data_IF_182171730162
#
_entry.id   IF_182171730162
#
_cell.length_a   1.000
_cell.length_b   1.000
_cell.length_c   1.000
_cell.angle_alpha   90.00
_cell.angle_beta   90.00
_cell.angle_gamma   90.00
#
_symmetry.space_group_name_H-M   'P 1'
#
loop_
_entity.id
_entity.type
_entity.pdbx_description
1 polymer ?
#
# COMPACT_ATOMS: atom_id res chain seq x y z
N UNK A 1 -1.34 20.65 -0.68
CA UNK A 1 -0.18 20.14 0.02
C UNK A 1 0.98 20.35 -0.25
N UNK A 2 1.30 20.12 -1.09
CA UNK A 2 2.87 19.54 -2.34
C UNK A 2 3.21 20.74 -2.25
N UNK A 3 2.29 22.48 -2.38
CA UNK A 3 2.84 23.77 -2.51
C UNK A 3 3.41 23.96 -0.72
N UNK A 4 2.23 23.78 0.19
CA UNK A 4 3.06 24.03 1.48
C UNK A 4 4.22 23.32 1.98
N UNK A 5 4.33 21.72 1.66
CA UNK A 5 5.83 21.26 1.58
C UNK A 5 7.08 21.95 1.21
N UNK A 6 6.92 22.38 -0.54
CA UNK A 6 7.80 23.36 -0.90
C UNK A 6 8.27 24.80 0.25
N UNK A 7 7.40 25.02 0.58
CA UNK A 7 7.29 26.39 1.52
C UNK A 7 7.74 26.34 2.92
N UNK A 8 8.90 24.51 3.01
CA UNK A 8 9.01 24.08 4.73
C UNK A 8 8.02 24.43 5.65
N UNK A 9 6.42 24.24 5.54
CA UNK A 9 5.11 24.57 6.02
C UNK A 9 5.03 23.19 6.58
N UNK A 10 5.28 22.23 7.30
CA UNK A 10 4.72 20.94 6.76
C UNK A 10 3.77 20.44 7.49
N UNK A 11 3.47 21.64 9.22
CA UNK A 11 3.12 21.36 10.18
C UNK A 11 1.35 20.57 9.57
N UNK A 12 0.29 22.08 9.01
CA UNK A 12 -0.95 22.11 8.35
C UNK A 12 -0.88 20.69 7.39
N UNK A 13 -0.18 20.24 6.93
CA UNK A 13 0.03 19.23 5.63
C UNK A 13 -0.30 17.93 6.48
N UNK A 14 0.58 17.45 7.77
CA UNK A 14 0.59 16.96 8.08
C UNK A 14 -0.89 16.07 9.82
N UNK A 15 -1.13 17.74 9.76
CA UNK A 15 -2.89 17.52 10.52
C UNK A 15 -3.72 17.36 9.52
N UNK A 16 -3.84 17.53 8.44
CA UNK A 16 -4.79 17.55 7.67
C UNK A 16 -5.54 16.56 7.21
N UNK A 17 -5.47 15.21 7.54
CA UNK A 17 -5.87 14.21 7.21
C UNK A 17 -6.55 13.93 8.54
N UNK A 18 -5.72 13.90 9.74
CA UNK A 18 -6.16 13.86 11.23
C UNK A 18 -8.03 14.81 11.21
N UNK A 19 -7.91 15.80 10.80
CA UNK A 19 -9.52 16.53 10.98
C UNK A 19 -10.46 15.74 9.83
N UNK A 20 -10.22 15.14 8.65
CA UNK A 20 -10.83 13.93 8.25
C UNK A 20 -11.33 12.78 8.88
N UNK A 21 -10.06 12.35 9.40
CA UNK A 21 -10.46 11.06 9.89
C UNK A 21 -11.40 11.58 11.92
N UNK A 22 -11.33 12.80 12.09
CA UNK A 22 -12.53 13.43 13.21
C UNK A 22 -13.58 13.21 12.81
N UNK A 23 -13.79 14.10 11.49
CA UNK A 23 -15.09 14.49 10.68
C UNK A 23 -15.49 12.75 10.26
N UNK A 24 -14.44 11.88 9.78
CA UNK A 24 -14.92 10.79 9.56
C UNK A 24 -16.16 9.38 10.64
N UNK A 25 -15.05 9.59 12.33
CA UNK A 25 -15.43 9.07 13.02
C UNK A 25 -16.94 9.81 13.85
N UNK A 26 -16.81 11.40 13.95
CA UNK A 26 -18.24 11.66 14.00
C UNK A 26 -19.20 11.33 13.38
N UNK A 27 -19.34 11.66 11.71
CA UNK A 27 -20.05 10.74 10.56
C UNK A 27 -20.57 9.24 11.09
N UNK A 28 -19.34 8.91 11.58
CA UNK A 28 -19.84 7.06 11.92
C UNK A 28 -20.63 7.02 13.47
N UNK A 29 -20.57 7.66 13.46
CA UNK A 29 -20.86 7.83 15.15
C UNK A 29 -22.69 8.57 14.75
N UNK A 30 -23.04 9.60 14.62
CA UNK A 30 -24.09 10.25 13.99
C UNK A 30 -24.80 9.15 13.16
N UNK A 31 -24.06 8.23 12.12
CA UNK A 31 -25.07 7.29 11.48
C UNK A 31 -25.23 6.04 12.24
N UNK A 32 -24.79 5.82 12.74
CA UNK A 32 -25.05 4.88 14.31
C UNK A 32 -26.11 4.93 15.05
N UNK A 33 -25.95 6.30 15.46
CA UNK A 33 -27.62 6.89 16.62
C UNK A 33 -28.55 7.19 15.78
N UNK A 34 -28.69 7.08 14.66
CA UNK A 34 -30.22 7.79 13.34
C UNK A 34 -30.55 6.55 13.05
N UNK A 35 -29.59 5.25 12.37
CA UNK A 35 -30.01 4.09 11.98
C UNK A 35 -29.43 2.72 12.10
N UNK A 36 -28.99 2.87 13.59
CA UNK A 36 -28.54 1.87 14.47
C UNK A 36 -26.98 1.11 14.56
N UNK A 37 -27.42 -0.04 15.24
CA UNK A 37 -25.95 -0.98 15.10
C UNK A 37 -26.42 -2.15 13.81
N UNK A 38 -25.51 -2.48 12.76
CA UNK A 38 -26.12 -3.64 12.10
C UNK A 38 -25.56 -4.56 12.51
N UNK A 39 -26.71 -5.68 12.62
CA UNK A 39 -26.69 -6.84 13.07
C UNK A 39 -26.64 -7.88 12.30
N UNK A 40 -25.82 -9.14 12.49
CA UNK A 40 -25.76 -9.87 11.30
C UNK A 40 -26.78 -10.54 10.79
N UNK A 41 -26.88 -11.01 9.57
CA UNK A 41 -28.24 -11.68 8.97
C UNK A 41 -29.22 -10.76 8.92
N UNK A 42 -29.09 -9.42 8.82
CA UNK A 42 -30.06 -7.96 8.34
C UNK A 42 -29.81 -8.26 6.88
N UNK A 43 -30.86 -8.21 6.01
CA UNK A 43 -31.85 -7.92 4.50
C UNK A 43 -30.23 -6.73 4.28
N UNK A 44 -29.58 -7.10 2.94
CA UNK A 44 -28.81 -5.92 2.64
C UNK A 44 -29.53 -4.88 1.67
N UNK A 45 -30.51 -5.13 1.72
CA UNK A 45 -31.81 -4.13 1.09
C UNK A 45 -32.08 -3.14 2.27
N UNK A 46 -31.38 -3.24 3.33
CA UNK A 46 -31.56 -1.97 4.36
C UNK A 46 -30.66 -0.74 3.70
N UNK A 47 -29.84 -0.96 2.99
CA UNK A 47 -28.94 -0.02 2.49
C UNK A 47 -30.05 1.11 1.16
N UNK A 48 -30.89 2.07 2.19
CA UNK A 48 -31.88 2.84 1.17
C UNK A 48 -30.90 4.04 0.90
N UNK A 49 -31.26 4.63 -0.10
CA UNK A 49 -30.66 6.08 -0.44
C UNK A 49 -29.90 7.02 0.44
N UNK A 50 -30.98 7.41 1.57
CA UNK A 50 -30.61 7.78 2.69
C UNK A 50 -29.45 7.59 3.52
N UNK A 51 -29.38 6.54 3.29
CA UNK A 51 -27.71 5.37 4.20
C UNK A 51 -26.95 5.75 3.46
N UNK A 52 -27.25 5.44 2.08
CA UNK A 52 -25.92 5.96 1.05
C UNK A 52 -26.05 7.02 0.64
N UNK A 53 -26.43 8.12 0.99
CA UNK A 53 -25.91 9.82 0.38
C UNK A 53 -25.76 10.12 1.78
N UNK A 54 -26.15 9.30 2.97
CA UNK A 54 -25.59 10.14 3.89
C UNK A 54 -23.81 9.40 3.99
N UNK A 55 -23.32 8.51 4.42
CA UNK A 55 -22.29 8.06 3.93
C UNK A 55 -21.95 8.62 3.17
N UNK A 56 -22.23 8.97 1.77
CA UNK A 56 -21.21 9.63 0.75
C UNK A 56 -21.17 11.11 0.97
N UNK A 57 -21.87 12.24 1.87
CA UNK A 57 -22.00 12.72 1.64
C UNK A 57 -20.95 13.47 2.86
N UNK A 58 -20.89 13.03 4.11
CA UNK A 58 -20.06 12.64 5.14
C UNK A 58 -18.23 12.18 4.43
N UNK A 59 -18.15 11.86 4.02
CA UNK A 59 -17.30 11.24 3.22
C UNK A 59 -16.55 13.01 2.17
N UNK A 60 -17.34 13.19 1.53
CA UNK A 60 -17.21 14.11 1.01
C UNK A 60 -17.12 15.49 1.38
N UNK A 61 -17.74 15.38 2.54
CA UNK A 61 -17.57 16.88 3.36
C UNK A 61 -16.61 16.54 3.97
N UNK A 62 -15.75 15.50 4.65
CA UNK A 62 -14.32 15.32 5.21
C UNK A 62 -13.20 15.72 4.22
N UNK A 63 -13.40 15.23 2.95
CA UNK A 63 -12.53 15.60 1.96
C UNK A 63 -12.54 17.30 1.80
N UNK A 64 -13.47 17.50 1.69
CA UNK A 64 -13.99 19.32 1.34
C UNK A 64 -13.08 19.56 2.73
N UNK A 65 -13.67 19.55 4.14
CA UNK A 65 -13.00 20.42 5.03
C UNK A 65 -11.44 20.53 4.59
N UNK A 66 -11.12 19.04 5.25
CA UNK A 66 -9.58 19.11 4.70
C UNK A 66 -8.78 19.77 3.76
N UNK A 67 -9.45 20.10 2.81
CA UNK A 67 -8.89 20.25 1.50
C UNK A 67 -8.65 22.49 1.88
N UNK A 68 -10.42 22.90 2.41
CA UNK A 68 -10.30 24.04 3.20
C UNK A 68 -9.68 24.45 4.20
N UNK A 69 -9.15 23.72 4.88
CA UNK A 69 -8.32 23.54 6.21
C UNK A 69 -6.61 23.91 5.76
N UNK A 70 -6.77 23.33 4.45
CA UNK A 70 -4.99 23.13 4.20
C UNK A 70 -4.76 24.79 3.15
N UNK A 71 -5.92 25.72 2.93
CA UNK A 71 -6.33 26.79 2.12
C UNK A 71 -5.64 27.90 3.04
N UNK A 72 -5.89 27.87 4.28
CA UNK A 72 -5.98 28.82 5.30
C UNK A 72 -4.13 29.40 5.33
N UNK A 73 -3.65 28.00 5.93
CA UNK A 73 -2.04 28.22 5.79
C UNK A 73 -1.77 28.44 4.42
N UNK A 74 -1.65 27.62 3.69
CA UNK A 74 -1.27 28.43 2.44
C UNK A 74 -1.56 29.94 1.33
N UNK A 75 -2.65 30.63 1.75
CA UNK A 75 -2.65 31.96 2.36
C UNK A 75 -2.29 32.57 2.81
N UNK A 76 -2.01 32.23 4.14
CA UNK A 76 -0.68 32.26 5.10
C UNK A 76 0.58 32.90 5.06
N UNK A 77 0.76 31.83 4.21
CA UNK A 77 2.33 31.93 3.42
C UNK A 77 2.82 32.66 2.39
N UNK A 78 1.48 33.84 1.70
CA UNK A 78 1.49 34.68 1.02
C UNK A 78 1.29 34.00 0.06
N UNK A 79 0.99 33.13 -0.49
CA UNK A 79 0.66 32.53 -2.11
C UNK A 79 -1.03 32.88 -1.83
N UNK A 80 -1.24 33.78 -3.06
CA UNK A 80 -2.13 34.33 -3.20
C UNK A 80 -2.54 33.11 -5.08
N UNK A 81 -3.21 32.26 -4.63
CA UNK A 81 -4.06 31.84 -6.53
C UNK A 81 -4.18 32.69 -7.22
N UNK A 82 -4.04 32.61 -8.31
CA UNK A 82 -4.43 33.39 -9.22
C UNK A 82 -5.09 32.80 -10.28
N UNK A 83 -6.02 32.79 -11.26
CA UNK A 83 -6.67 32.08 -12.40
C UNK A 83 -5.67 32.60 -13.49
N UNK A 84 -4.64 32.31 -14.16
CA UNK A 84 -3.88 32.39 -15.40
C UNK A 84 -4.33 31.42 -16.53
N UNK A 85 -5.26 31.90 -17.50
CA UNK A 85 -5.92 31.71 -18.69
C UNK A 85 -4.34 31.47 -19.66
N UNK A 86 -3.78 30.64 -19.91
CA UNK A 86 -2.43 30.66 -20.99
C UNK A 86 -1.73 29.79 -20.47
N UNK A 87 -1.06 28.63 -21.01
CA UNK A 87 -0.03 27.47 -21.02
C UNK A 87 1.01 27.83 -22.09
N UNK A 88 1.41 29.03 -22.67
CA UNK A 88 2.37 29.19 -23.67
C UNK A 88 3.40 29.71 -22.83
N UNK A 89 4.48 29.09 -22.95
CA UNK A 89 6.05 29.57 -22.12
C UNK A 89 5.98 28.88 -20.10
N UNK A 90 5.06 27.91 -20.17
CA UNK A 90 5.07 27.78 -18.77
C UNK A 90 6.38 26.18 -18.16
N UNK A 91 6.60 25.99 -19.53
CA UNK A 91 7.95 24.54 -19.93
C UNK A 91 6.48 23.37 -19.59
N UNK A 92 5.26 23.54 -19.40
CA UNK A 92 4.41 22.59 -19.30
C UNK A 92 4.69 21.36 -19.94
N UNK A 93 5.21 21.18 -21.48
CA UNK A 93 5.19 20.43 -22.60
C UNK A 93 6.13 18.97 -21.76
N UNK A 94 7.57 19.99 -20.94
CA UNK A 94 8.37 18.76 -20.31
C UNK A 94 7.71 17.70 -18.91
N UNK A 95 6.98 18.77 -18.46
CA UNK A 95 6.82 18.24 -17.13
C UNK A 95 5.24 17.41 -17.10
N UNK A 96 4.05 17.92 -18.36
CA UNK A 96 3.61 17.02 -19.13
C UNK A 96 3.52 15.66 -19.05
N UNK A 97 4.69 15.29 -20.07
CA UNK A 97 4.78 14.13 -20.42
C UNK A 97 5.56 13.20 -19.16
N UNK A 98 6.33 13.27 -18.36
CA UNK A 98 6.45 12.81 -17.22
C UNK A 98 5.30 12.45 -16.11
N UNK A 99 4.61 13.55 -16.23
CA UNK A 99 2.93 13.24 -15.75
C UNK A 99 2.56 12.32 -16.03
N UNK A 100 2.22 12.30 -17.56
CA UNK A 100 1.24 11.73 -18.40
C UNK A 100 1.45 9.87 -17.66
N UNK A 101 2.70 9.95 -18.12
CA UNK A 101 3.52 8.49 -17.47
C UNK A 101 3.52 7.80 -16.41
N UNK A 102 3.78 9.06 -15.56
CA UNK A 102 3.30 8.49 -13.72
C UNK A 102 1.98 8.39 -14.06
N UNK A 103 0.60 8.84 -14.34
CA UNK A 103 -0.26 8.30 -14.34
C UNK A 103 -0.98 7.57 -15.21
N UNK A 104 -0.50 7.21 -16.50
CA UNK A 104 -0.58 5.90 -16.93
C UNK A 104 0.29 4.58 -15.66
N UNK A 105 1.66 4.55 -15.30
CA UNK A 105 1.62 3.89 -14.29
C UNK A 105 0.62 3.25 -13.55
N UNK A 106 0.10 4.56 -12.66
CA UNK A 106 -0.26 4.45 -11.43
C UNK A 106 -2.13 3.63 -12.09
N UNK A 107 -2.85 4.50 -13.32
CA UNK A 107 -3.81 3.46 -13.88
C UNK A 107 -3.80 2.25 -13.92
N UNK A 108 -2.22 1.51 -14.68
CA UNK A 108 -1.90 0.10 -14.65
C UNK A 108 -1.75 -0.31 -13.35
N UNK A 109 -1.34 0.40 -12.33
CA UNK A 109 -1.21 -0.45 -10.81
C UNK A 109 -2.58 -0.87 -10.37
N UNK A 110 -3.26 0.33 -10.52
CA UNK A 110 -4.47 -0.19 -10.00
C UNK A 110 -5.49 -1.16 -10.38
N UNK A 111 -5.39 -1.29 -11.83
CA UNK A 111 -5.71 -2.94 -12.64
C UNK A 111 -5.67 -3.73 -10.98
N UNK A 112 -4.46 -4.29 -10.45
CA UNK A 112 -4.67 -5.32 -9.74
C UNK A 112 -5.28 -5.00 -8.57
N UNK A 113 -5.39 -3.57 -8.12
CA UNK A 113 -6.51 -3.43 -6.90
C UNK A 113 -7.83 -3.46 -6.99
N UNK A 114 -8.61 -3.33 -8.35
CA UNK A 114 -9.45 -3.44 -9.15
C UNK A 114 -9.91 -4.94 -9.36
N UNK A 115 -9.02 -5.93 -9.77
CA UNK A 115 -9.15 -7.21 -10.17
C UNK A 115 -9.15 -7.88 -8.44
N UNK A 116 -8.38 -7.80 -7.60
CA UNK A 116 -8.67 -8.14 -5.78
C UNK A 116 -10.15 -7.56 -6.19
N UNK A 117 -10.69 -6.36 -5.81
CA UNK A 117 -12.00 -5.88 -5.37
C UNK A 117 -13.10 -6.84 -5.78
N UNK A 118 -13.03 -7.19 -7.52
CA UNK A 118 -13.97 -8.22 -7.82
C UNK A 118 -14.19 -9.25 -7.45
N UNK A 119 -12.25 -10.12 -7.18
CA UNK A 119 -12.36 -11.57 -6.83
C UNK A 119 -13.13 -11.69 -5.33
N UNK A 120 -12.96 -10.25 -4.25
CA UNK A 120 -13.29 -10.41 -3.09
C UNK A 120 -14.81 -9.94 -3.01
N UNK A 121 -15.38 -9.86 -3.82
CA UNK A 121 -16.76 -9.35 -4.03
C UNK A 121 -17.41 -10.43 -4.29
N UNK A 122 -16.66 -11.53 -5.46
CA UNK A 122 -17.33 -13.08 -5.72
C UNK A 122 -16.76 -14.01 -4.88
N UNK A 123 -15.90 -13.82 -3.58
CA UNK A 123 -15.49 -14.78 -2.96
C UNK A 123 -17.31 -14.45 -1.79
N UNK A 124 -17.65 -13.16 -1.58
CA UNK A 124 -19.19 -12.75 -0.44
C UNK A 124 -19.84 -13.99 -0.87
N UNK A 125 -20.44 -13.62 -2.44
CA UNK A 125 -21.16 -14.16 -3.21
C UNK A 125 -21.44 -16.17 -3.10
N UNK A 126 -19.53 -16.49 -3.23
CA UNK A 126 -19.39 -17.83 -3.18
C UNK A 126 -19.81 -18.59 -1.63
N UNK A 127 -19.63 -17.51 -0.45
CA UNK A 127 -19.80 -17.51 0.83
C UNK A 127 -21.33 -18.51 1.38
N UNK A 128 -22.22 -17.35 0.27
CA UNK A 128 -23.73 -17.86 0.64
C UNK A 128 -23.98 -18.82 0.12
N UNK A 129 -23.20 -19.86 -0.81
CA UNK A 129 -23.52 -21.20 -1.04
C UNK A 129 -23.65 -22.10 -0.46
N UNK A 130 -24.60 -23.05 -0.91
CA UNK A 130 -24.74 -24.23 0.66
C UNK A 130 -23.33 -25.09 0.34
N UNK A 131 -22.33 -24.90 -0.53
CA UNK A 131 -20.96 -26.03 -0.66
C UNK A 131 -19.94 -25.15 0.65
N UNK A 132 -20.23 -24.35 0.84
CA UNK A 132 -19.19 -22.95 1.48
C UNK A 132 -19.93 -23.12 3.48
N UNK A 133 -20.91 -23.28 3.07
CA UNK A 133 -22.24 -23.46 4.96
C UNK A 133 -20.99 -23.74 6.38
N UNK A 134 -20.09 -24.24 5.80
CA UNK A 134 -19.48 -24.83 7.15
C UNK A 134 -17.71 -24.72 6.60
N UNK A 135 -17.21 -23.70 5.67
CA UNK A 135 -16.14 -23.19 5.56
C UNK A 135 -16.11 -21.31 5.75
N UNK A 136 -15.20 -21.05 6.23
CA UNK A 136 -14.97 -19.68 6.07
C UNK A 136 -14.15 -19.17 5.11
N UNK A 137 -15.05 -18.34 4.31
CA UNK A 137 -14.52 -17.54 3.06
C UNK A 137 -14.04 -16.06 3.05
N UNK A 138 -12.99 -15.94 3.18
CA UNK A 138 -12.87 -14.85 2.78
C UNK A 138 -13.21 -13.13 2.51
N UNK A 139 -14.08 -12.71 3.08
CA UNK A 139 -14.93 -11.76 2.67
C UNK A 139 -14.00 -10.13 2.34
N UNK A 140 -14.44 -9.01 1.48
CA UNK A 140 -13.71 -7.74 1.26
C UNK A 140 -12.59 -7.32 2.57
N UNK A 141 -14.09 -7.20 2.93
CA UNK A 141 -13.83 -6.43 4.68
C UNK A 141 -12.27 -7.74 4.98
N UNK A 142 -12.74 -8.55 5.25
CA UNK A 142 -11.75 -9.27 6.14
C UNK A 142 -10.53 -8.85 4.93
N UNK A 143 -10.33 -9.00 3.93
CA UNK A 143 -9.11 -8.95 3.27
C UNK A 143 -8.57 -7.25 3.40
N UNK A 144 -9.21 -6.58 3.70
CA UNK A 144 -8.71 -4.73 3.81
C UNK A 144 -8.37 -4.71 5.06
N UNK A 145 -8.78 -5.44 5.97
CA UNK A 145 -8.61 -5.64 7.50
C UNK A 145 -6.87 -6.01 7.81
N UNK A 146 -6.94 -6.90 7.28
CA UNK A 146 -5.81 -7.76 6.75
C UNK A 146 -4.82 -6.83 5.57
N UNK A 147 -4.70 -5.76 5.09
CA UNK A 147 -4.08 -5.00 4.21
C UNK A 147 -3.88 -3.73 5.11
N UNK A 148 -4.49 -3.70 5.95
CA UNK A 148 -4.35 -2.47 7.11
C UNK A 148 -3.19 -2.42 8.03
N UNK A 149 -3.09 -4.16 8.66
CA UNK A 149 -1.91 -5.05 9.33
C UNK A 149 -0.67 -5.17 8.84
N UNK A 150 -0.64 -5.14 7.75
CA UNK A 150 0.28 -5.43 6.44
C UNK A 150 0.50 -4.00 6.14
N UNK A 151 0.37 -2.90 5.78
CA UNK A 151 0.66 -1.51 5.82
C UNK A 151 0.32 -1.18 6.69
N UNK A 152 0.49 -1.23 7.99
CA UNK A 152 1.12 -0.52 8.79
C UNK A 152 3.01 -0.19 8.77
N UNK A 153 3.95 -1.48 8.75
CA UNK A 153 5.30 -1.40 8.92
C UNK A 153 5.55 -0.40 7.61
N UNK A 154 4.97 -0.46 6.80
CA UNK A 154 5.30 -0.08 5.60
C UNK A 154 5.08 1.78 5.53
N UNK A 155 3.91 2.16 5.93
CA UNK A 155 3.72 3.42 6.00
C UNK A 155 4.68 4.42 7.13
N UNK A 156 4.49 3.24 8.21
CA UNK A 156 5.65 3.91 9.41
C UNK A 156 7.17 4.19 8.92
N UNK A 157 7.72 2.77 8.67
CA UNK A 157 9.22 3.40 8.67
C UNK A 157 9.61 3.39 7.03
N UNK A 158 9.40 2.19 6.41
CA UNK A 158 9.42 2.50 4.65
C UNK A 158 9.59 3.96 4.23
N UNK A 159 7.98 4.57 4.34
CA UNK A 159 7.86 5.65 3.64
C UNK A 159 8.43 6.79 3.76
N UNK A 160 9.23 6.65 5.34
CA UNK A 160 9.84 7.69 6.20
C UNK A 160 11.16 8.08 5.52
N UNK A 161 11.92 6.65 5.81
CA UNK A 161 13.08 6.65 5.45
C UNK A 161 13.44 7.02 3.93
N UNK A 162 12.34 6.33 2.93
CA UNK A 162 12.20 6.02 1.66
C UNK A 162 12.06 7.98 1.08
N UNK A 163 11.40 9.07 1.95
CA UNK A 163 11.29 9.99 1.59
C UNK A 163 12.47 11.39 1.56
N UNK A 164 12.88 10.47 3.01
CA UNK A 164 14.43 11.42 2.85
C UNK A 164 15.44 11.41 2.28
N UNK A 165 15.78 9.87 1.36
CA UNK A 165 16.53 9.39 0.53
C UNK A 165 16.76 9.87 -0.58
N UNK A 166 15.28 9.74 -1.03
CA UNK A 166 14.41 10.50 -2.57
C UNK A 166 14.74 11.70 -2.43
N UNK A 167 14.85 13.08 -1.69
CA UNK A 167 15.59 14.15 -1.84
C UNK A 167 17.01 14.49 -1.70
N UNK A 168 17.58 13.12 -1.18
CA UNK A 168 19.31 13.36 -1.63
C UNK A 168 19.80 12.67 -2.91
N UNK A 169 18.96 11.71 -3.39
CA UNK A 169 18.93 11.02 -4.50
C UNK A 169 18.51 11.86 -5.59
N UNK A 170 17.99 13.08 -5.33
CA UNK A 170 17.64 13.89 -6.70
C UNK A 170 18.18 14.58 -6.42
N UNK A 171 18.72 15.23 -5.42
CA UNK A 171 19.61 16.47 -5.69
C UNK A 171 21.37 16.48 -6.23
N UNK A 172 21.93 14.47 -5.99
CA UNK A 172 22.63 14.12 -6.49
C UNK A 172 22.52 13.65 -8.26
N UNK A 173 21.44 12.92 -8.88
CA UNK A 173 21.34 13.06 -9.84
C UNK A 173 21.26 14.28 -10.66
N UNK A 174 20.66 15.24 -10.13
CA UNK A 174 20.30 16.63 -10.55
C UNK A 174 22.38 16.93 -10.49
N UNK A 175 22.80 16.97 -10.00
CA UNK A 175 24.26 17.28 -9.84
C UNK A 175 25.11 16.30 -10.67
N UNK A 176 24.81 14.93 -11.49
CA UNK A 176 25.30 14.16 -11.82
C UNK A 176 26.23 13.50 -10.94
N UNK A 177 26.01 13.27 -10.31
CA UNK A 177 27.20 12.52 -9.05
C UNK A 177 25.82 10.88 -9.07
N UNK A 178 26.38 10.33 -9.99
CA UNK A 178 25.93 9.19 -10.00
C UNK A 178 26.53 7.79 -8.83
N UNK A 179 28.05 8.05 -8.38
CA UNK A 179 28.10 7.21 -7.24
C UNK A 179 27.78 7.60 -6.46
N UNK A 180 27.35 8.84 -5.63
CA UNK A 180 26.53 9.50 -4.79
C UNK A 180 24.90 8.82 -4.92
N UNK A 181 24.48 8.61 -5.76
CA UNK A 181 23.07 8.16 -6.39
C UNK A 181 22.82 6.39 -6.09
N UNK A 182 23.91 5.96 -6.33
CA UNK A 182 24.45 4.64 -6.00
C UNK A 182 24.06 3.83 -4.70
N UNK A 183 25.82 4.91 -3.83
CA UNK A 183 25.68 4.51 -2.52
C UNK A 183 24.28 4.92 -1.64
N UNK A 184 23.48 6.09 -2.02
CA UNK A 184 22.22 6.19 -1.13
C UNK A 184 21.13 4.90 -1.72
N UNK A 185 20.94 4.73 -2.66
CA UNK A 185 20.06 3.85 -3.13
C UNK A 185 20.61 2.07 -2.55
N UNK A 186 22.12 1.68 -2.29
CA UNK A 186 22.57 0.92 -1.25
C UNK A 186 22.15 0.57 0.05
N UNK A 187 22.20 2.04 0.51
CA UNK A 187 22.21 2.44 1.96
C UNK A 187 20.82 2.30 2.18
N UNK A 188 19.71 2.65 1.52
CA UNK A 188 18.14 2.71 1.50
C UNK A 188 17.45 1.51 1.27
N UNK A 189 18.60 0.39 0.61
CA UNK A 189 17.93 -1.15 0.13
C UNK A 189 18.04 -1.20 1.71
N UNK A 190 19.26 -1.43 2.09
CA UNK A 190 19.88 -2.20 3.47
C UNK A 190 19.36 -2.07 4.79
N UNK A 191 19.05 -0.22 4.59
CA UNK A 191 18.20 0.04 6.00
C UNK A 191 16.90 -0.67 5.91
N UNK A 192 16.20 -0.28 4.49
CA UNK A 192 14.87 -0.84 4.45
C UNK A 192 14.19 -2.18 4.78
N UNK A 193 15.49 -2.89 4.63
CA UNK A 193 15.36 -4.27 4.92
C UNK A 193 15.54 -5.01 5.66
N UNK A 194 16.49 -4.06 7.10
CA UNK A 194 16.15 -4.49 8.58
C UNK A 194 15.15 -4.04 8.84
N UNK A 195 13.91 -2.97 8.62
CA UNK A 195 12.57 -3.20 9.04
C UNK A 195 12.23 -4.05 8.58
N UNK A 196 11.87 -4.01 6.85
CA UNK A 196 11.01 -4.93 6.16
C UNK A 196 10.94 -6.85 6.41
N UNK A 197 12.37 -7.18 6.96
CA UNK A 197 12.49 -8.59 7.52
C UNK A 197 12.22 -8.77 8.82
N UNK A 198 12.36 -7.76 9.61
CA UNK A 198 11.69 -7.85 11.14
C UNK A 198 10.14 -8.01 11.08
N UNK A 199 9.70 -6.99 10.42
CA UNK A 199 8.43 -7.09 10.47
C UNK A 199 7.13 -8.59 9.74
N UNK A 200 8.41 -8.58 8.38
CA UNK A 200 7.86 -9.92 7.70
C UNK A 200 7.96 -11.30 8.76
N UNK A 201 9.20 -11.34 9.38
CA UNK A 201 8.99 -12.14 10.38
C UNK A 201 8.22 -12.38 11.62
N UNK A 202 7.55 -11.06 11.98
CA UNK A 202 6.67 -10.53 13.14
C UNK A 202 5.34 -10.89 12.80
N UNK A 203 5.02 -10.73 11.95
CA UNK A 203 3.86 -10.49 11.29
C UNK A 203 3.48 -12.03 11.01
N UNK A 204 4.62 -12.70 10.19
CA UNK A 204 4.30 -14.31 9.95
C UNK A 204 4.51 -15.03 11.10
N UNK A 205 4.91 -14.82 11.96
CA UNK A 205 4.64 -15.72 13.38
C UNK A 205 3.14 -15.42 14.25
N UNK A 206 3.22 -14.24 14.52
CA UNK A 206 2.00 -13.41 14.75
C UNK A 206 0.54 -13.13 13.95
N UNK A 207 0.18 -13.89 13.16
CA UNK A 207 -0.74 -13.53 12.34
C UNK A 207 -2.10 -13.03 12.65
N UNK A 208 -2.71 -13.91 13.01
CA UNK A 208 -4.05 -14.26 14.06
C UNK A 208 -3.94 -13.57 14.77
N UNK A 209 -2.97 -13.41 15.90
CA UNK A 209 -3.07 -12.44 17.09
C UNK A 209 -3.01 -10.75 16.40
N UNK A 210 -2.15 -10.29 15.68
CA UNK A 210 -1.88 -9.25 15.01
C UNK A 210 -3.57 -8.62 14.10
N UNK A 211 -4.24 -10.24 13.97
CA UNK A 211 -5.28 -9.61 12.85
C UNK A 211 -6.29 -9.30 14.25
N UNK A 212 -6.75 -10.58 15.02
CA UNK A 212 -7.67 -9.73 16.64
C UNK A 212 -7.19 -8.54 16.67
N UNK A 213 -6.00 -7.97 16.97
CA UNK A 213 -5.42 -6.72 17.89
C UNK A 213 -5.74 -5.39 16.84
N UNK A 214 -5.72 -5.65 15.61
CA UNK A 214 -6.08 -4.47 14.48
C UNK A 214 -7.19 -4.19 13.93
N UNK A 215 -8.17 -5.52 14.10
CA UNK A 215 -9.16 -6.19 13.25
C UNK A 215 -10.02 -6.96 14.69
N UNK A 216 -10.53 -5.74 15.90
CA UNK A 216 -11.42 -7.11 16.72
C UNK A 216 -12.73 -6.95 16.78
N UNK A 217 -13.27 -6.53 15.13
CA UNK A 217 -14.43 -7.11 14.68
C UNK A 217 -14.75 -8.24 14.31
N UNK A 218 -13.59 -8.67 14.17
CA UNK A 218 -12.98 -10.18 13.62
C UNK A 218 -13.30 -11.49 14.59
N UNK A 219 -14.02 -12.89 14.40
CA UNK A 219 -14.11 -13.85 15.23
C UNK A 219 -12.62 -13.94 15.38
N UNK A 220 -12.23 -15.07 16.22
CA UNK A 220 -10.97 -15.80 16.05
C UNK A 220 -10.82 -16.88 14.98
N UNK A 221 -11.70 -17.02 14.19
CA UNK A 221 -11.52 -18.52 14.10
C UNK A 221 -11.80 -17.58 12.29
N UNK A 222 -12.08 -16.78 11.79
CA UNK A 222 -11.99 -15.91 10.65
C UNK A 222 -10.44 -15.15 11.22
N UNK A 223 -10.16 -14.81 11.89
CA UNK A 223 -8.65 -14.39 12.07
C UNK A 223 -7.74 -15.56 11.93
N UNK A 224 -7.80 -16.46 12.34
CA UNK A 224 -6.94 -17.90 12.09
C UNK A 224 -7.22 -18.04 10.25
N UNK A 225 -8.27 -18.30 10.03
CA UNK A 225 -8.86 -18.40 8.12
C UNK A 225 -7.81 -17.55 7.55
N UNK A 226 -8.13 -16.27 7.93
CA UNK A 226 -7.16 -15.68 7.05
C UNK A 226 -5.53 -15.21 7.50
N UNK A 227 -4.76 -15.69 8.20
CA UNK A 227 -3.92 -15.18 8.74
C UNK A 227 -2.97 -15.99 7.40
N UNK A 228 -3.09 -17.00 6.59
CA UNK A 228 -2.29 -17.26 5.48
C UNK A 228 -2.23 -16.45 4.77
N UNK A 229 -3.19 -15.54 4.06
CA UNK A 229 -2.87 -13.94 3.67
C UNK A 229 -2.17 -13.33 4.18
N UNK A 230 -1.86 -12.79 5.22
CA UNK A 230 -1.52 -12.21 5.71
C UNK A 230 0.32 -12.44 5.95
N UNK A 231 0.19 -13.78 6.43
CA UNK A 231 1.79 -14.20 6.03
C UNK A 231 2.29 -13.74 4.23
N UNK A 232 1.20 -14.19 3.42
CA UNK A 232 1.74 -13.99 2.41
C UNK A 232 1.98 -12.85 1.65
N UNK A 233 1.41 -11.77 2.36
CA UNK A 233 1.64 -10.31 2.08
C UNK A 233 2.67 -9.89 2.80
N UNK A 234 2.68 -10.36 4.02
CA UNK A 234 4.32 -10.32 5.41
C UNK A 234 5.22 -10.27 4.33
N UNK A 235 5.56 -11.43 3.67
CA UNK A 235 6.61 -11.98 2.84
C UNK A 235 6.36 -10.96 1.76
N UNK A 236 5.48 -10.04 1.32
CA UNK A 236 5.61 -9.40 0.31
C UNK A 236 6.24 -7.82 0.51
N UNK A 237 6.10 -7.15 2.29
CA UNK A 237 6.50 -6.42 2.19
C UNK A 237 8.53 -5.93 2.21
N UNK A 238 8.90 -7.53 2.35
CA UNK A 238 10.35 -7.30 1.60
C UNK A 238 10.87 -6.90 0.51
N UNK A 239 9.98 -7.54 -0.45
CA UNK A 239 9.49 -7.12 -2.29
C UNK A 239 9.12 -5.64 -2.10
N UNK A 240 8.25 -5.43 -1.51
CA UNK A 240 7.33 -3.62 -1.36
C UNK A 240 8.79 -2.98 -1.43
N UNK A 241 9.55 -2.95 -0.23
CA UNK A 241 10.36 -2.19 0.48
C UNK A 241 11.35 -2.36 -1.02
N UNK A 242 12.12 -3.05 -1.54
CA UNK A 242 13.39 -3.11 -2.82
C UNK A 242 12.36 -2.14 -3.70
N UNK A 243 10.83 -2.79 -4.29
CA UNK A 243 10.24 -2.26 -5.09
C UNK A 243 10.66 -0.65 -4.96
N UNK A 244 10.05 0.19 -3.99
CA UNK A 244 9.81 1.41 -3.48
C UNK A 244 11.29 2.14 -3.59
N UNK A 245 12.26 1.35 -2.92
CA UNK A 245 13.09 2.26 -3.02
C UNK A 245 13.98 2.49 -4.41
N UNK A 246 13.67 1.02 -5.10
CA UNK A 246 14.35 1.45 -6.48
C UNK A 246 13.65 2.18 -7.32
N UNK A 247 12.14 2.10 -6.89
CA UNK A 247 11.52 3.38 -8.13
C UNK A 247 11.84 4.29 -7.99
N UNK A 248 12.43 4.95 -6.20
CA UNK A 248 13.09 6.63 -6.62
C UNK A 248 13.67 7.04 -7.23
N UNK A 249 15.03 5.94 -7.59
CA UNK A 249 15.84 6.18 -8.58
C UNK A 249 15.57 6.68 -9.84
N UNK A 250 14.69 5.79 -10.23
CA UNK A 250 14.05 6.21 -11.77
C UNK A 250 13.70 7.83 -12.10
N UNK A 251 12.66 7.88 -10.17
CA UNK A 251 12.16 9.37 -10.38
C UNK A 251 12.97 10.55 -10.10
N UNK A 252 13.97 9.80 -9.68
CA UNK A 252 15.36 10.97 -9.45
C UNK A 252 15.66 11.48 -10.91
N UNK A 253 15.69 10.61 -11.76
CA UNK A 253 16.07 10.72 -13.27
C UNK A 253 15.13 10.99 -13.95
N UNK A 254 13.69 11.36 -13.34
CA UNK A 254 12.82 11.79 -14.34
C UNK A 254 12.38 10.40 -15.07
N UNK A 255 12.56 9.30 -15.45
CA UNK A 255 12.62 8.38 -16.40
C UNK A 255 11.21 7.39 -15.73
N UNK A 256 9.89 8.34 -15.83
CA UNK A 256 8.86 7.52 -15.91
C UNK A 256 8.56 6.81 -17.03
N UNK A 257 9.11 6.84 -17.95
CA UNK A 257 8.51 6.56 -19.72
C UNK A 257 9.13 5.33 -18.96
N UNK A 258 10.14 4.85 -18.96
CA UNK A 258 10.70 3.18 -18.98
C UNK A 258 10.18 2.92 -17.37
N UNK A 259 9.96 3.54 -16.50
CA UNK A 259 9.41 2.73 -15.19
C UNK A 259 7.86 2.32 -15.54
N UNK A 260 7.26 2.71 -16.19
CA UNK A 260 6.01 2.15 -16.83
C UNK A 260 6.21 0.82 -17.12
N UNK A 261 7.15 0.27 -17.61
CA UNK A 261 7.46 -1.17 -17.82
C UNK A 261 7.53 -2.30 -16.93
N UNK A 262 7.72 -1.75 -15.50
CA UNK A 262 7.60 -2.00 -14.00
C UNK A 262 7.01 -2.47 -13.37
N UNK A 263 5.82 -0.79 -13.80
CA UNK A 263 4.51 -0.78 -13.24
C UNK A 263 3.80 -1.64 -14.22
N UNK A 264 3.92 -1.85 -15.20
CA UNK A 264 2.86 -2.70 -15.84
C UNK A 264 3.38 -4.25 -15.52
N UNK A 265 4.12 -4.85 -15.32
CA UNK A 265 4.41 -6.32 -14.05
C UNK A 265 3.33 -5.95 -12.69
N UNK A 266 3.89 -4.80 -11.59
CA UNK A 266 3.78 -5.03 -11.03
C UNK A 266 1.59 -4.75 -10.94
N UNK A 267 0.96 -4.12 -12.07
CA UNK A 267 -0.01 -4.15 -12.19
C UNK A 267 -1.13 -4.95 -13.07
N UNK A 268 -0.17 -5.82 -14.09
CA UNK A 268 -0.52 -6.97 -14.74
C UNK A 268 -0.82 -8.60 -13.79
N UNK A 269 0.33 -8.54 -13.31
CA UNK A 269 0.59 -9.81 -12.51
C UNK A 269 -0.79 -10.34 -11.59
N UNK A 270 -0.92 -9.19 -10.52
CA UNK A 270 -2.34 -9.06 -9.73
C UNK A 270 -3.65 -9.66 -10.57
N UNK A 271 -3.61 -8.99 -11.64
CA UNK A 271 -5.28 -9.44 -12.64
C UNK A 271 -4.65 -10.73 -12.97
N UNK A 272 -3.53 -11.40 -13.43
CA UNK A 272 -3.87 -12.66 -14.30
C UNK A 272 -3.56 -13.84 -12.75
N UNK A 273 -3.48 -13.22 -11.36
CA UNK A 273 -3.59 -14.66 -10.45
C UNK A 273 -4.37 -14.45 -9.35
N UNK A 274 -5.80 -13.02 -9.84
CA UNK A 274 -7.11 -13.71 -9.05
C UNK A 274 -7.73 -13.95 -10.77
N UNK A 275 -7.10 -14.14 -11.69
CA UNK A 275 -8.08 -14.56 -12.53
C UNK A 275 -7.91 -15.87 -12.37
N UNK A 276 -6.02 -16.68 -12.32
CA UNK A 276 -6.22 -18.14 -12.22
C UNK A 276 -6.33 -18.28 -10.88
N UNK A 277 -6.95 -18.08 -9.60
CA UNK A 277 -7.01 -18.00 -8.33
C UNK A 277 -8.98 -18.38 -8.79
N UNK A 278 -9.86 -17.33 -9.14
CA UNK A 278 -11.08 -17.78 -9.56
C UNK A 278 -11.44 -19.01 -10.20
N UNK A 279 -10.78 -19.52 -11.59
CA UNK A 279 -10.88 -20.62 -12.25
C UNK A 279 -10.11 -21.87 -11.84
N UNK A 280 -9.16 -22.25 -10.94
CA UNK A 280 -8.44 -23.18 -10.45
C UNK A 280 -8.80 -23.74 -8.99
N UNK A 281 -8.70 -22.51 -7.91
CA UNK A 281 -8.93 -22.56 -6.31
C UNK A 281 -10.15 -22.52 -6.03
N UNK A 282 -10.67 -23.42 -4.74
CA UNK A 282 -11.81 -23.14 -4.29
C UNK A 282 -11.94 -21.69 -3.70
N UNK A 283 -13.15 -21.25 -3.33
CA UNK A 283 -13.33 -20.08 -2.77
C UNK A 283 -12.78 -19.37 -1.66
N UNK A 284 -12.34 -20.11 -1.20
CA UNK A 284 -11.89 -20.34 0.18
C UNK A 284 -10.24 -19.97 0.50
N UNK A 285 -9.62 -20.09 -1.12
CA UNK A 285 -8.75 -19.62 -1.19
C UNK A 285 -8.52 -18.46 -2.38
N UNK A 286 -9.48 -18.14 -2.64
CA UNK A 286 -9.22 -16.85 -3.19
C UNK A 286 -8.36 -15.65 -2.87
N UNK A 287 -8.81 -15.50 -1.81
CA UNK A 287 -7.81 -14.50 -1.19
C UNK A 287 -6.59 -14.38 -1.08
N UNK A 288 -6.27 -15.77 -0.79
CA UNK A 288 -4.80 -16.00 -0.75
C UNK A 288 -4.54 -15.98 -1.91
N UNK A 289 -4.60 -16.47 -2.90
CA UNK A 289 -3.98 -16.13 -4.15
C UNK A 289 -3.74 -14.68 -4.95
N UNK A 290 -5.10 -14.03 -4.42
CA UNK A 290 -4.92 -12.15 -4.70
C UNK A 290 -3.46 -11.83 -3.75
N UNK A 291 -3.60 -12.40 -2.47
CA UNK A 291 -2.16 -12.13 -1.87
C UNK A 291 -0.68 -12.45 -2.33
N UNK A 292 -1.02 -13.52 -2.75
CA UNK A 292 0.23 -14.38 -4.09
C UNK A 292 0.39 -13.15 -5.52
N UNK A 293 -0.48 -12.88 -5.86
CA UNK A 293 -0.39 -11.54 -6.97
C UNK A 293 0.19 -10.62 -6.58
N UNK A 294 -0.14 -10.44 -5.40
CA UNK A 294 0.40 -8.86 -4.93
C UNK A 294 2.12 -9.18 -4.57
N UNK A 295 1.77 -10.56 -3.77
CA UNK A 295 3.38 -11.04 -3.61
C UNK A 295 4.44 -10.79 -4.81
N UNK A 296 3.97 -11.84 -5.83
CA UNK A 296 4.43 -11.64 -6.85
C UNK A 296 4.57 -10.57 -7.66
N UNK A 297 3.74 -9.71 -7.69
CA UNK A 297 3.90 -8.36 -8.70
C UNK A 297 4.91 -7.30 -7.72
N UNK A 298 5.22 -7.10 -6.78
CA UNK A 298 6.26 -6.68 -5.91
C UNK A 298 7.87 -7.43 -6.16
N UNK A 299 7.80 -8.52 -6.47
CA UNK A 299 8.78 -9.56 -7.16
C UNK A 299 9.22 -9.29 -8.35
N UNK A 300 8.03 -9.51 -9.03
CA UNK A 300 8.37 -9.35 -10.69
C UNK A 300 8.95 -7.42 -10.70
N UNK A 301 7.77 -6.63 -10.10
CA UNK A 301 8.43 -4.87 -9.94
C UNK A 301 9.46 -5.14 -9.84
N UNK A 302 10.14 -5.32 -8.84
CA UNK A 302 11.73 -5.51 -8.40
C UNK A 302 13.08 -5.93 -9.34
N UNK A 303 12.56 -7.37 -9.65
CA UNK A 303 12.75 -7.65 -11.07
C UNK A 303 13.53 -6.99 -12.12
N UNK A 304 12.30 -6.28 -12.64
CA UNK A 304 11.81 -5.73 -13.89
C UNK A 304 12.28 -4.41 -13.82
N UNK A 305 13.07 -3.62 -12.88
CA UNK A 305 13.40 -2.09 -12.29
C UNK A 305 14.99 -2.40 -12.44
N UNK A 306 15.28 -3.48 -12.52
CA UNK A 306 16.75 -3.40 -11.75
C UNK A 306 17.80 -3.30 -13.00
N UNK A 307 17.11 -4.10 -14.40
CA UNK A 307 17.89 -3.30 -15.65
C UNK A 307 17.37 -1.71 -16.18
N UNK A 308 16.72 -1.39 -15.91
CA UNK A 308 16.17 0.28 -16.05
C UNK A 308 17.30 1.09 -15.39
N UNK A 309 17.57 0.97 -13.64
CA UNK A 309 18.65 1.59 -12.87
C UNK A 309 19.79 1.40 -13.43
N UNK A 310 20.14 0.05 -13.73
CA UNK A 310 21.44 -0.23 -14.44
C UNK A 310 21.88 0.75 -16.04
N UNK A 311 20.83 1.31 -17.02
CA UNK A 311 21.29 2.63 -17.81
C UNK A 311 21.42 3.59 -16.89
N UNK A 312 20.89 4.00 -15.58
CA UNK A 312 21.20 5.45 -15.02
C UNK A 312 22.37 5.80 -13.75
N UNK A 313 22.81 4.31 -13.34
CA UNK A 313 23.57 3.76 -12.46
C UNK A 313 24.12 2.04 -13.08
N UNK A 314 25.27 1.71 -13.75
CA UNK A 314 26.15 0.88 -14.46
C UNK A 314 26.61 0.00 -13.64
N UNK A 315 26.94 0.77 -12.28
CA UNK A 315 27.54 -0.37 -11.07
C UNK A 315 26.41 -0.37 -10.21
N UNK A 316 26.03 -1.05 -9.68
CA UNK A 316 25.05 -1.47 -8.82
C UNK A 316 25.91 -2.01 -7.44
N UNK A 317 25.24 -2.22 -6.36
CA UNK A 317 26.22 -2.75 -5.16
C UNK A 317 25.22 -3.79 -4.63
N UNK A 318 25.11 -4.60 -5.60
CA UNK A 318 24.01 -5.95 -5.34
C UNK A 318 24.39 -6.85 -4.62
N UNK A 319 26.08 -7.20 -4.64
CA UNK A 319 26.53 -8.21 -3.38
C UNK A 319 26.66 -7.68 -1.88
N UNK A 320 26.32 -6.54 -1.88
CA UNK A 320 26.01 -6.17 -0.14
C UNK A 320 25.07 -6.01 -0.33
N UNK A 321 24.03 -5.74 -0.75
CA UNK A 321 22.30 -5.69 -0.64
C UNK A 321 22.56 -6.90 -0.50
N UNK A 322 22.36 -7.56 -1.52
CA UNK A 322 22.19 -9.08 -1.34
C UNK A 322 22.14 -9.95 -0.18
N UNK A 323 23.59 -9.85 0.14
CA UNK A 323 24.37 -10.38 1.63
C UNK A 323 23.50 -9.72 2.64
N UNK A 324 22.86 -8.39 3.08
CA UNK A 324 22.60 -8.11 3.82
C UNK A 324 21.21 -8.63 4.24
N UNK A 325 20.16 -8.93 2.41
CA UNK A 325 18.82 -9.55 3.33
C UNK A 325 18.74 -10.73 3.48
N UNK A 326 20.13 -11.66 2.62
CA UNK A 326 20.39 -13.42 3.42
C UNK A 326 20.73 -13.27 4.79
N UNK A 327 21.50 -11.97 5.38
CA UNK A 327 21.79 -12.03 6.56
C UNK A 327 20.81 -11.99 7.62
N UNK A 328 20.10 -11.15 7.15
CA UNK A 328 18.63 -10.72 7.88
C UNK A 328 17.64 -11.83 8.05
N UNK A 329 17.45 -12.41 7.15
CA UNK A 329 16.44 -13.48 6.54
C UNK A 329 16.59 -14.73 7.57
N UNK A 330 18.38 -14.85 7.44
CA UNK A 330 18.99 -16.16 8.01
C UNK A 330 18.60 -15.89 9.65
N UNK A 331 19.25 -14.44 10.44
CA UNK A 331 19.25 -14.06 11.62
C UNK A 331 17.50 -14.09 11.75
N UNK A 332 16.63 -13.83 10.90
CA UNK A 332 15.49 -13.85 11.74
C UNK A 332 14.20 -15.19 11.58
N UNK A 333 15.09 -16.36 11.18
CA UNK A 333 14.63 -17.90 10.75
C UNK A 333 14.28 -18.26 12.37
N UNK A 334 15.52 -18.21 13.36
CA UNK A 334 15.09 -18.95 14.91
C UNK A 334 14.01 -18.01 15.66
N UNK A 335 13.88 -16.85 15.31
CA UNK A 335 13.08 -16.01 15.71
C UNK A 335 11.47 -16.90 15.25
N UNK A 336 11.56 -17.04 14.04
CA UNK A 336 10.07 -17.31 13.51
C UNK A 336 9.91 -18.83 13.85
N UNK A 337 10.80 -19.46 13.74
CA UNK A 337 10.57 -20.99 14.58
C UNK A 337 10.43 -21.17 15.69
N UNK A 338 10.93 -19.94 16.59
CA UNK A 338 10.17 -20.20 18.03
C UNK A 338 9.34 -19.41 18.40
N UNK A 339 8.45 -18.48 17.74
CA UNK A 339 7.39 -18.26 18.02
C UNK A 339 6.15 -18.83 17.13
N UNK A 340 6.38 -19.64 16.42
CA UNK A 340 5.42 -20.80 15.98
C UNK A 340 5.91 -21.76 16.73
N UNK A 341 6.15 -22.22 16.94
CA UNK A 341 6.55 -23.40 18.28
C UNK A 341 5.62 -23.16 19.69
N UNK A 342 6.61 -21.83 20.15
CA UNK A 342 5.32 -21.42 20.93
C UNK A 342 3.33 -21.16 21.07
N UNK A 343 3.48 -20.95 19.76
CA UNK A 343 1.74 -20.51 19.42
C UNK A 343 1.08 -21.98 19.21
N UNK A 344 1.72 -23.22 18.93
CA UNK A 344 1.62 -24.10 18.95
C UNK A 344 1.32 -24.85 20.42
N UNK A 345 2.13 -24.54 21.59
CA UNK A 345 2.45 -24.94 22.88
C UNK A 345 1.34 -24.11 23.14
N UNK A 346 1.02 -22.84 23.47
CA UNK A 346 0.02 -21.67 24.41
C UNK A 346 -1.39 -22.56 23.71
N UNK A 347 -1.52 -22.89 22.23
CA UNK A 347 -3.02 -23.04 21.80
C UNK A 347 -3.19 -21.36 21.06
N UNK A 348 -4.29 -21.29 20.05
CA UNK A 348 -4.38 -20.23 19.41
C UNK A 348 -5.01 -19.60 21.09
#
# INVERSE_FOLDING_TARGET
GQVLNARSSFGPYMWSPVINNIISIGSLIIFLRVYGHYTAGQDPGIWDAGRIAMVGATTTLGIAVQAMVLYIPLVRSGFRPRLVWGMRGLGLGAMSKVALWALLGTAIVSLGDIATTQLASRAVTAAESAQYAHVIVPSKTIYDNTQLVYMLPQSLVTTSIITALFTRMSSKAAAGDRDGVRDDLSLGLRTVAVFTVLFAAGIATLAAPALQLFAPSLSWAEADASSPILVVLAIGIIFQGIWFTAQRVMLAYSDTKRLLIADAVVGVVPVILCLGSYLLLPANYWMVGAAAGSLLSQVGGSAAVIPLIRRHLPRLDSRRVVSTYIRLVVAAMPAVVVGLAVRRILGP
#
